data_IF_937859960145
#
_entry.id   IF_937859960145
#
_cell.length_a   1.000
_cell.length_b   1.000
_cell.length_c   1.000
_cell.angle_alpha   90.00
_cell.angle_beta   90.00
_cell.angle_gamma   90.00
#
_symmetry.space_group_name_H-M   'P 1'
#
loop_
_entity.id
_entity.type
_entity.pdbx_description
1 polymer ?
#
# COMPACT_ATOMS: atom_id res chain seq x y z
N UNK A 1 -14.61 -14.56 22.58
CA UNK A 1 -13.38 -15.15 22.19
C UNK A 1 -13.67 -14.62 20.62
N UNK A 2 -12.49 -13.21 20.22
CA UNK A 2 -12.91 -13.02 19.28
C UNK A 2 -12.25 -13.66 17.77
N UNK A 3 -12.59 -14.47 17.20
CA UNK A 3 -11.64 -14.84 16.31
C UNK A 3 -10.86 -14.40 15.48
N UNK A 4 -9.28 -14.23 15.41
CA UNK A 4 -8.42 -13.88 14.78
C UNK A 4 -8.39 -14.58 13.35
N UNK A 5 -8.55 -14.17 12.21
CA UNK A 5 -8.49 -14.67 11.17
C UNK A 5 -7.33 -15.36 10.38
N UNK A 6 -5.38 -14.85 11.00
CA UNK A 6 -4.73 -15.73 11.06
C UNK A 6 -4.06 -14.87 12.77
N UNK A 7 -4.05 -16.08 13.64
CA UNK A 7 -3.46 -16.03 14.83
C UNK A 7 -1.96 -15.70 14.76
N UNK A 8 -0.97 -15.08 14.81
CA UNK A 8 0.50 -15.34 14.73
C UNK A 8 1.31 -16.23 15.85
N UNK A 9 0.38 -16.40 16.96
CA UNK A 9 0.72 -17.11 18.02
C UNK A 9 0.38 -18.07 17.95
N UNK A 10 -0.58 -18.38 16.72
CA UNK A 10 -0.85 -19.55 16.58
C UNK A 10 -0.37 -20.18 15.28
N UNK A 11 0.85 -19.27 14.27
CA UNK A 11 1.69 -19.92 13.19
C UNK A 11 2.78 -20.54 14.08
N UNK A 12 2.68 -21.99 14.38
CA UNK A 12 3.67 -22.93 14.72
C UNK A 12 4.59 -23.00 13.70
N UNK A 13 5.63 -21.86 13.62
CA UNK A 13 6.80 -21.93 12.80
C UNK A 13 7.97 -22.50 13.70
N UNK A 14 8.29 -24.29 13.37
CA UNK A 14 9.10 -25.05 14.18
C UNK A 14 10.31 -24.77 13.67
N UNK A 15 10.74 -23.76 13.38
CA UNK A 15 12.34 -22.93 12.81
C UNK A 15 13.08 -22.54 14.27
N UNK A 16 14.16 -22.50 14.15
CA UNK A 16 14.80 -21.62 15.39
C UNK A 16 14.74 -19.89 14.90
N UNK A 17 13.65 -19.47 14.27
CA UNK A 17 13.87 -18.41 14.01
C UNK A 17 13.40 -17.03 14.66
N UNK A 18 13.53 -15.81 14.53
CA UNK A 18 13.32 -14.83 15.35
C UNK A 18 12.04 -15.19 16.65
N UNK A 19 12.38 -14.93 17.58
CA UNK A 19 11.34 -14.21 18.41
C UNK A 19 9.98 -13.92 17.72
N UNK A 20 8.66 -14.35 17.85
CA UNK A 20 7.38 -13.96 16.73
C UNK A 20 6.35 -13.33 18.07
N UNK A 21 6.23 -12.06 17.77
CA UNK A 21 5.00 -11.55 18.56
C UNK A 21 4.07 -10.58 18.04
N UNK A 22 2.89 -10.53 18.33
CA UNK A 22 2.36 -9.07 17.96
C UNK A 22 3.04 -7.57 18.67
N UNK A 23 3.11 -7.93 19.91
CA UNK A 23 4.21 -6.93 20.69
C UNK A 23 5.04 -6.18 19.66
N UNK A 24 6.24 -7.12 18.66
CA UNK A 24 7.08 -6.11 17.66
C UNK A 24 6.34 -5.58 16.25
N UNK A 25 5.02 -6.06 16.19
CA UNK A 25 4.45 -5.06 15.73
C UNK A 25 4.40 -3.46 15.29
N UNK A 26 5.33 -2.79 14.56
CA UNK A 26 5.26 -1.39 14.75
C UNK A 26 6.78 -1.26 15.03
N UNK A 27 7.81 -2.21 15.37
CA UNK A 27 9.31 -1.80 15.86
C UNK A 27 9.29 -1.04 14.40
N UNK A 28 10.15 0.63 15.34
CA UNK A 28 11.51 0.92 14.11
C UNK A 28 12.46 0.65 14.21
N UNK A 29 13.10 -0.17 13.14
CA UNK A 29 13.95 -1.05 13.26
C UNK A 29 15.31 -0.19 12.35
N UNK A 30 16.08 -0.06 13.06
CA UNK A 30 17.71 0.62 11.88
C UNK A 30 18.66 -0.73 11.84
N UNK A 31 19.13 -0.40 10.92
CA UNK A 31 20.05 -1.28 10.65
C UNK A 31 20.46 -1.45 9.24
N UNK A 32 20.14 -3.03 8.80
CA UNK A 32 20.47 -3.51 7.54
C UNK A 32 19.49 -3.46 6.74
N UNK A 33 19.41 -2.92 5.57
CA UNK A 33 18.36 -3.02 4.42
C UNK A 33 18.05 -4.13 3.58
N UNK A 34 16.56 -4.60 3.20
CA UNK A 34 16.91 -5.39 2.17
C UNK A 34 15.83 -5.02 1.39
N UNK A 35 16.07 -4.62 -0.21
CA UNK A 35 15.08 -4.56 -0.60
C UNK A 35 14.19 -5.91 -1.21
N UNK A 36 12.73 -5.82 -0.81
CA UNK A 36 11.36 -6.56 -1.39
C UNK A 36 11.14 -6.21 -2.57
N UNK A 37 10.66 -7.37 -3.32
CA UNK A 37 9.49 -7.41 -4.05
C UNK A 37 8.15 -8.65 -3.91
N UNK A 38 7.16 -8.31 -4.23
CA UNK A 38 6.32 -9.40 -3.50
C UNK A 38 5.46 -9.71 -4.72
N UNK A 39 5.39 -11.09 -5.15
CA UNK A 39 4.23 -11.49 -5.81
C UNK A 39 3.54 -13.04 -5.99
N UNK A 40 2.46 -12.64 -5.52
CA UNK A 40 1.08 -13.76 -5.69
C UNK A 40 0.33 -14.19 -6.94
N UNK A 41 1.10 -15.32 -6.93
CA UNK A 41 0.38 -15.36 -8.40
C UNK A 41 -0.61 -16.77 -8.26
N UNK A 42 -1.34 -17.10 -9.28
CA UNK A 42 -2.11 -18.97 -9.06
C UNK A 42 -1.08 -19.65 -9.73
N UNK A 43 -0.88 -20.82 -9.50
CA UNK A 43 -0.27 -22.14 -10.01
C UNK A 43 -0.30 -23.01 -8.95
N UNK A 44 0.25 -24.24 -9.65
CA UNK A 44 0.34 -25.13 -8.65
C UNK A 44 1.58 -25.62 -8.12
N UNK A 45 1.95 -25.87 -6.81
CA UNK A 45 3.14 -26.69 -6.61
C UNK A 45 2.64 -26.29 -5.01
N UNK A 46 3.65 -26.93 -4.10
CA UNK A 46 3.59 -27.16 -2.39
C UNK A 46 5.26 -27.27 -1.93
N UNK A 47 5.45 -26.59 -0.87
CA UNK A 47 6.26 -26.50 -0.27
C UNK A 47 7.26 -25.26 -0.73
N UNK A 48 8.50 -25.02 0.05
CA UNK A 48 9.31 -24.37 0.23
C UNK A 48 10.66 -24.19 -0.77
N UNK A 49 11.16 -22.67 -1.19
CA UNK A 49 12.21 -22.82 -2.21
C UNK A 49 12.76 -21.50 -2.06
N UNK A 50 14.34 -21.65 -1.88
CA UNK A 50 15.37 -20.14 -1.50
C UNK A 50 16.65 -20.76 -2.08
N UNK A 51 16.41 -19.29 -3.31
CA UNK A 51 17.60 -19.31 -4.58
C UNK A 51 18.35 -18.38 -4.08
N UNK A 52 19.58 -18.41 -4.02
CA UNK A 52 21.04 -17.79 -3.37
C UNK A 52 20.88 -17.62 -1.93
N UNK A 53 22.09 -16.76 -1.73
CA UNK A 53 22.31 -16.88 -0.24
C UNK A 53 21.43 -15.23 0.17
N UNK A 54 20.96 -14.94 0.91
CA UNK A 54 20.33 -13.40 1.90
C UNK A 54 21.50 -11.89 1.63
N UNK A 55 21.60 -11.57 0.77
CA UNK A 55 22.27 -10.27 0.72
C UNK A 55 21.16 -9.08 0.60
N UNK A 56 21.32 -8.16 0.08
CA UNK A 56 20.25 -6.98 0.24
C UNK A 56 19.44 -6.93 -0.48
N UNK A 57 19.03 -7.54 -0.97
CA UNK A 57 17.23 -8.07 -2.35
C UNK A 57 17.11 -9.30 -1.63
N UNK A 58 15.57 -9.34 -1.89
CA UNK A 58 14.61 -10.82 -1.83
C UNK A 58 13.24 -10.53 -2.11
N UNK A 59 13.21 -11.85 -3.15
CA UNK A 59 12.00 -11.61 -4.16
C UNK A 59 11.16 -12.63 -2.98
N UNK A 60 9.70 -12.17 -2.81
CA UNK A 60 9.05 -13.20 -2.24
C UNK A 60 7.61 -13.54 -3.17
N UNK A 61 8.14 -14.47 -4.02
CA UNK A 61 7.36 -15.48 -5.14
C UNK A 61 6.64 -16.33 -4.21
N UNK A 62 5.09 -16.10 -4.34
CA UNK A 62 4.22 -17.35 -4.10
C UNK A 62 3.44 -17.47 -5.06
N UNK A 63 3.31 -19.13 -4.99
CA UNK A 63 2.44 -19.59 -6.25
C UNK A 63 1.36 -20.19 -5.22
N UNK A 64 0.04 -19.88 -5.44
CA UNK A 64 -1.39 -20.52 -4.83
C UNK A 64 -2.28 -21.28 -5.94
N UNK A 65 -3.08 -22.03 -5.42
CA UNK A 65 -3.94 -22.75 -6.36
C UNK A 65 -5.70 -22.45 -5.30
N UNK A 66 -6.64 -22.42 -6.07
CA UNK A 66 -7.95 -22.72 -5.79
C UNK A 66 -8.52 -21.13 -4.88
N UNK A 67 -7.93 -20.27 -6.07
CA UNK A 67 -8.62 -18.49 -5.64
C UNK A 67 -8.61 -18.18 -7.13
N UNK A 68 -9.20 -16.90 -6.97
CA UNK A 68 -9.06 -16.38 -8.29
C UNK A 68 -7.45 -15.35 -8.75
N UNK A 69 -7.05 -14.77 -9.95
CA UNK A 69 -6.06 -13.75 -9.52
C UNK A 69 -6.10 -12.58 -9.07
N UNK A 70 -7.08 -11.94 -8.92
CA UNK A 70 -7.63 -11.01 -7.99
C UNK A 70 -7.52 -11.39 -6.80
N UNK A 71 -7.91 -12.37 -6.22
CA UNK A 71 -7.99 -12.82 -4.68
C UNK A 71 -6.04 -13.34 -4.37
N UNK A 72 -5.00 -13.97 -5.20
CA UNK A 72 -3.98 -14.18 -5.34
C UNK A 72 -3.46 -12.70 -4.70
N UNK A 73 -3.73 -11.65 -5.38
CA UNK A 73 -2.85 -10.19 -5.33
C UNK A 73 -3.34 -9.90 -3.46
N UNK A 74 -4.46 -10.40 -2.89
CA UNK A 74 -4.72 -9.91 -1.87
C UNK A 74 -3.97 -10.40 -0.32
N UNK A 75 -3.18 -11.70 -0.72
CA UNK A 75 -2.07 -12.55 0.14
C UNK A 75 -0.83 -11.60 0.17
N UNK A 76 -1.09 -11.03 -0.75
CA UNK A 76 0.60 -10.06 -0.57
C UNK A 76 0.14 -9.17 0.63
N UNK A 77 -0.81 -8.57 1.37
CA UNK A 77 -0.81 -8.50 2.52
C UNK A 77 -0.61 -9.00 3.42
N UNK A 78 -0.43 -9.96 3.62
CA UNK A 78 0.37 -11.24 5.01
C UNK A 78 1.38 -10.67 4.90
N UNK A 79 2.53 -10.60 3.96
CA UNK A 79 3.69 -10.53 4.44
C UNK A 79 4.15 -9.69 5.35
N UNK A 80 3.76 -8.18 4.95
CA UNK A 80 4.08 -7.43 6.41
C UNK A 80 3.36 -7.50 7.39
N UNK A 81 2.42 -8.20 7.40
CA UNK A 81 1.91 -8.59 8.67
C UNK A 81 2.27 -9.38 8.95
N UNK A 82 2.95 -10.61 8.58
CA UNK A 82 3.82 -11.77 9.84
C UNK A 82 5.27 -11.21 9.55
N UNK A 83 6.00 -10.39 8.89
CA UNK A 83 6.89 -10.27 8.89
C UNK A 83 7.42 -9.35 10.14
N UNK A 84 6.65 -8.18 10.14
CA UNK A 84 6.66 -7.37 11.12
C UNK A 84 6.35 -7.93 12.83
N UNK A 85 6.03 -9.11 12.51
CA UNK A 85 6.04 -9.78 13.87
C UNK A 85 7.03 -10.47 14.58
N UNK A 86 8.57 -10.27 13.40
CA UNK A 86 9.59 -10.76 14.33
C UNK A 86 10.07 -9.96 14.86
N UNK A 87 10.85 -10.23 16.07
CA UNK A 87 11.75 -9.38 16.68
C UNK A 87 12.73 -8.61 16.06
N UNK A 88 13.08 -7.41 15.72
CA UNK A 88 13.72 -6.46 15.39
C UNK A 88 13.74 -6.15 13.96
N UNK A 89 12.90 -6.82 13.05
CA UNK A 89 12.51 -6.98 11.98
C UNK A 89 11.67 -5.67 11.63
N UNK A 90 11.26 -4.98 10.78
CA UNK A 90 10.57 -3.93 10.21
C UNK A 90 10.00 -4.42 8.63
N UNK A 91 9.22 -4.05 8.53
CA UNK A 91 8.25 -4.45 7.12
C UNK A 91 7.60 -3.27 6.76
N UNK A 92 8.31 -2.50 5.61
CA UNK A 92 7.59 -1.20 5.37
C UNK A 92 7.47 -1.24 3.23
N UNK A 93 6.85 -0.14 3.30
CA UNK A 93 6.19 0.11 1.29
C UNK A 93 5.38 -1.55 1.41
N UNK A 94 5.09 -1.56 0.30
CA UNK A 94 4.58 -3.10 -0.64
C UNK A 94 4.73 -3.19 -1.91
N UNK A 95 4.59 -4.43 -2.50
CA UNK A 95 4.40 -4.78 -4.08
C UNK A 95 6.06 -4.66 -4.26
N UNK A 96 6.65 -3.86 -5.32
CA UNK A 96 8.16 -3.95 -6.03
C UNK A 96 8.62 -2.99 -5.35
N UNK A 97 8.40 -2.27 -4.23
CA UNK A 97 8.92 -0.94 -3.02
C UNK A 97 8.86 -1.53 -1.94
N UNK A 98 8.46 -2.92 -1.40
CA UNK A 98 8.52 -3.30 -0.08
C UNK A 98 9.99 -3.63 0.56
N UNK A 99 10.63 -2.95 1.64
CA UNK A 99 11.57 -2.87 2.39
C UNK A 99 11.38 -3.61 3.81
N UNK A 100 12.31 -4.36 4.06
CA UNK A 100 12.58 -5.00 5.58
C UNK A 100 13.88 -4.27 5.68
N UNK A 101 14.00 -3.97 7.41
CA UNK A 101 15.22 -3.39 8.01
C UNK A 101 15.48 -4.46 8.99
N UNK A 102 16.50 -4.76 9.51
CA UNK A 102 16.66 -5.75 10.17
C UNK A 102 18.10 -5.27 10.95
N UNK A 103 17.65 -5.36 12.77
CA UNK A 103 18.33 -4.48 13.58
C UNK A 103 19.62 -6.06 14.03
N UNK A 104 20.76 -5.21 14.48
CA UNK A 104 22.06 -5.80 14.60
C UNK A 104 21.91 -6.82 15.48
N UNK A 105 20.90 -6.83 16.51
CA UNK A 105 20.64 -8.63 17.06
C UNK A 105 19.65 -9.58 16.59
N UNK A 106 18.99 -9.42 15.27
CA UNK A 106 18.39 -10.12 14.44
C UNK A 106 19.06 -10.52 13.38
N UNK A 107 19.67 -9.46 13.13
CA UNK A 107 20.72 -10.51 11.85
C UNK A 107 21.64 -11.89 11.32
N UNK A 108 21.85 -12.07 13.06
CA UNK A 108 22.48 -13.06 13.03
C UNK A 108 21.57 -14.48 12.77
N UNK A 109 20.17 -14.16 13.24
CA UNK A 109 18.84 -15.69 13.03
C UNK A 109 17.93 -14.92 12.12
N UNK A 110 17.58 -14.22 11.48
CA UNK A 110 16.96 -13.45 10.40
C UNK A 110 17.78 -13.97 9.15
N UNK A 111 16.69 -15.00 8.23
CA UNK A 111 17.34 -16.15 7.05
C UNK A 111 15.82 -15.85 6.02
N UNK A 112 16.25 -16.19 5.21
CA UNK A 112 15.43 -16.16 4.03
C UNK A 112 14.31 -17.46 4.04
N UNK A 113 14.72 -18.64 4.82
CA UNK A 113 14.49 -20.00 5.11
C UNK A 113 13.20 -19.76 6.36
N UNK A 114 13.52 -18.40 7.20
CA UNK A 114 12.40 -18.46 7.97
C UNK A 114 11.20 -17.33 7.19
N UNK A 115 12.12 -16.89 6.50
CA UNK A 115 10.67 -15.78 5.94
C UNK A 115 10.11 -16.90 5.09
N UNK A 116 10.53 -17.79 4.39
CA UNK A 116 10.07 -19.34 3.59
C UNK A 116 8.96 -19.25 4.54
N UNK A 117 9.43 -20.13 5.52
CA UNK A 117 8.21 -20.76 6.34
C UNK A 117 6.90 -20.10 6.71
N UNK A 118 7.46 -18.86 7.39
CA UNK A 118 6.16 -17.85 8.22
C UNK A 118 5.35 -17.76 7.11
N UNK A 119 5.78 -17.42 5.88
CA UNK A 119 4.88 -17.17 4.71
C UNK A 119 3.88 -18.36 4.09
N UNK A 120 5.16 -19.60 4.39
CA UNK A 120 4.26 -20.73 3.75
C UNK A 120 3.13 -21.18 4.15
N UNK A 121 3.00 -21.24 6.33
CA UNK A 121 2.40 -21.96 6.70
C UNK A 121 1.22 -20.31 6.93
N UNK A 122 1.67 -19.12 7.02
CA UNK A 122 0.54 -18.10 7.00
C UNK A 122 -0.61 -18.61 5.74
N UNK A 123 -0.07 -18.53 4.96
CA UNK A 123 -0.84 -18.45 3.15
C UNK A 123 -1.39 -19.75 3.04
N UNK A 124 -0.86 -21.40 3.62
CA UNK A 124 -1.30 -22.50 3.86
C UNK A 124 -2.44 -22.44 4.83
N UNK A 125 -2.67 -21.38 5.98
CA UNK A 125 -3.79 -21.40 7.11
C UNK A 125 -5.30 -20.76 6.53
N UNK A 126 -5.05 -20.29 5.13
CA UNK A 126 -6.12 -19.82 4.29
C UNK A 126 -7.16 -20.44 4.14
N UNK A 127 -8.33 -20.86 4.13
CA UNK A 127 -8.97 -22.58 4.34
C UNK A 127 -9.11 -22.33 2.73
N UNK A 128 -9.27 -21.04 1.38
CA UNK A 128 -9.76 -21.15 0.03
C UNK A 128 -8.31 -21.58 -0.90
N UNK A 129 -7.47 -21.86 -0.05
CA UNK A 129 -6.10 -22.01 -0.76
C UNK A 129 -5.51 -23.70 -0.93
N UNK A 130 -5.75 -24.27 -1.97
CA UNK A 130 -5.68 -25.88 -2.20
C UNK A 130 -4.35 -26.39 -1.95
N UNK A 131 -3.59 -25.42 -2.70
CA UNK A 131 -1.38 -25.69 -2.64
C UNK A 131 -1.01 -24.43 -2.78
N UNK A 132 0.39 -24.40 -1.69
CA UNK A 132 1.15 -22.96 -1.58
C UNK A 132 2.40 -23.47 -2.19
N UNK A 133 3.18 -22.76 -2.70
CA UNK A 133 4.75 -22.75 -3.23
C UNK A 133 5.04 -21.71 -2.61
N UNK A 134 6.21 -21.41 -1.39
CA UNK A 134 6.26 -19.94 -1.53
C UNK A 134 8.40 -20.19 -1.87
N UNK A 135 8.73 -19.21 -3.02
CA UNK A 135 9.94 -19.01 -3.54
C UNK A 135 10.37 -17.38 -2.76
N UNK A 136 12.02 -18.13 -2.51
CA UNK A 136 12.30 -16.69 -1.67
C UNK A 136 13.88 -17.02 -2.68
N UNK A 137 14.13 -15.76 -3.51
CA UNK A 137 14.66 -15.17 -4.48
C UNK A 137 15.84 -14.03 -3.92
N UNK A 138 16.66 -14.73 -3.62
CA UNK A 138 18.36 -13.81 -2.98
C UNK A 138 19.00 -13.65 -4.07
N UNK A 139 19.15 -14.09 -5.18
CA UNK A 139 19.80 -13.74 -6.37
C UNK A 139 19.53 -12.67 -7.15
N UNK A 140 20.87 -12.03 -7.47
CA UNK A 140 19.93 -10.33 -8.32
C UNK A 140 19.59 -10.35 -9.29
N UNK A 141 20.15 -10.99 -10.23
CA UNK A 141 19.65 -11.65 -11.79
C UNK A 141 18.21 -12.13 -11.74
N UNK A 142 17.96 -13.27 -11.22
CA UNK A 142 16.68 -13.44 -10.98
C UNK A 142 15.40 -12.48 -10.13
N UNK A 143 16.32 -11.82 -8.66
CA UNK A 143 15.27 -10.58 -8.20
C UNK A 143 14.76 -9.88 -9.86
N UNK A 144 16.06 -8.96 -10.20
CA UNK A 144 15.65 -8.40 -11.08
C UNK A 144 14.55 -8.66 -12.29
N UNK A 145 14.19 -10.05 -12.44
CA UNK A 145 13.41 -10.73 -13.57
C UNK A 145 12.19 -10.89 -12.98
N UNK A 146 11.88 -11.00 -11.51
CA UNK A 146 10.51 -11.32 -10.82
C UNK A 146 10.43 -9.95 -10.26
N UNK A 147 10.82 -8.76 -10.20
CA UNK A 147 10.65 -7.84 -10.18
C UNK A 147 9.92 -7.06 -11.77
N UNK A 148 10.62 -7.28 -12.46
CA UNK A 148 9.76 -6.88 -14.01
C UNK A 148 8.53 -7.72 -14.12
N UNK A 149 8.43 -9.16 -13.56
CA UNK A 149 7.23 -9.67 -13.80
C UNK A 149 5.91 -9.08 -12.72
N UNK A 150 6.29 -9.15 -11.62
CA UNK A 150 5.77 -8.38 -10.48
C UNK A 150 4.86 -7.09 -11.11
N UNK A 151 5.77 -6.33 -11.63
CA UNK A 151 5.19 -5.07 -12.34
C UNK A 151 4.61 -5.07 -13.41
N UNK A 152 4.78 -6.01 -14.68
CA UNK A 152 3.61 -6.54 -15.37
C UNK A 152 1.91 -7.07 -14.79
N UNK A 153 2.73 -7.89 -13.98
CA UNK A 153 1.36 -8.55 -13.10
C UNK A 153 0.39 -7.51 -12.28
N UNK A 154 0.72 -6.48 -11.43
CA UNK A 154 0.25 -5.67 -10.78
C UNK A 154 -0.30 -4.56 -11.33
N UNK A 155 0.42 -4.41 -12.62
CA UNK A 155 0.09 -3.13 -13.26
C UNK A 155 -1.49 -3.77 -14.57
N UNK A 156 -1.26 -5.03 -14.84
CA UNK A 156 -2.75 -5.59 -15.35
C UNK A 156 -4.07 -5.68 -14.05
N UNK A 157 -3.59 -6.13 -13.18
CA UNK A 157 -4.56 -6.03 -12.20
C UNK A 157 -4.78 -4.88 -11.84
N UNK A 158 -4.17 -4.06 -11.49
CA UNK A 158 -5.15 -2.37 -11.66
C UNK A 158 -5.84 -1.93 -12.97
N UNK A 159 -4.97 -2.25 -14.19
CA UNK A 159 -5.73 -2.08 -15.32
C UNK A 159 -7.60 -3.05 -15.19
N UNK A 160 -7.57 -4.04 -14.63
CA UNK A 160 -8.74 -4.49 -15.19
C UNK A 160 -9.89 -4.08 -14.19
N UNK A 161 -9.45 -3.22 -13.25
CA UNK A 161 -10.26 -2.79 -11.99
C UNK A 161 -10.50 -0.97 -12.66
N UNK A 162 -10.07 -0.89 -13.64
CA UNK A 162 -10.45 0.86 -14.19
C UNK A 162 -11.69 1.33 -14.81
N UNK A 163 -12.58 -0.13 -14.90
CA UNK A 163 -14.18 0.31 -15.36
C UNK A 163 -15.05 0.30 -14.10
N UNK A 164 -14.12 -0.08 -12.74
CA UNK A 164 -15.18 -0.17 -11.65
C UNK A 164 -15.28 1.25 -11.34
N UNK A 165 -16.36 1.72 -11.18
CA UNK A 165 -16.77 2.97 -10.49
C UNK A 165 -17.00 3.00 -9.39
N UNK A 166 -16.78 4.03 -8.60
CA UNK A 166 -17.39 4.51 -7.31
C UNK A 166 -18.90 4.18 -6.71
N UNK A 167 -19.65 4.79 -8.35
CA UNK A 167 -20.96 4.74 -8.33
C UNK A 167 -22.16 3.44 -8.19
N UNK A 168 -20.86 2.66 -8.73
CA UNK A 168 -21.26 1.18 -9.37
C UNK A 168 -20.95 0.16 -7.97
N UNK A 169 -20.24 0.34 -7.10
CA UNK A 169 -20.60 -0.02 -5.74
C UNK A 169 -20.93 -0.10 -4.37
N UNK A 170 -21.90 -0.64 -3.71
CA UNK A 170 -22.48 -0.57 -2.39
C UNK A 170 -21.70 -0.46 -1.61
N UNK A 171 -20.34 -0.72 -1.75
CA UNK A 171 -19.35 -0.44 -0.13
C UNK A 171 -17.87 0.17 -0.64
N UNK A 172 -17.38 0.70 -0.14
CA UNK A 172 -16.03 0.93 -0.19
C UNK A 172 -15.31 0.55 1.14
N UNK A 173 -14.07 0.69 0.96
CA UNK A 173 -13.41 -0.21 2.03
C UNK A 173 -12.08 0.88 2.81
N UNK A 174 -12.17 0.25 4.44
CA UNK A 174 -11.03 0.87 5.28
C UNK A 174 -10.10 0.59 5.55
N UNK A 175 -8.96 0.94 5.41
CA UNK A 175 -8.05 0.23 6.01
C UNK A 175 -7.11 1.37 7.62
N UNK A 176 -6.47 0.80 8.43
CA UNK A 176 -6.21 0.85 9.70
C UNK A 176 -4.44 0.22 10.07
N UNK A 177 -4.28 -0.23 8.93
CA UNK A 177 -3.31 -1.14 8.65
C UNK A 177 -1.82 0.13 9.66
N UNK A 178 -1.61 1.28 9.64
CA UNK A 178 -1.15 2.19 10.04
C UNK A 178 -1.33 2.65 11.35
N UNK A 179 -2.53 1.77 12.16
CA UNK A 179 -2.71 2.58 13.16
C UNK A 179 -1.72 2.01 14.45
N UNK A 180 -1.25 1.08 13.97
CA UNK A 180 0.38 0.65 14.67
C UNK A 180 1.22 2.00 14.71
N UNK A 181 1.29 2.61 13.90
CA UNK A 181 2.33 3.46 14.05
C UNK A 181 1.26 5.20 14.17
N UNK A 182 0.45 5.23 13.76
CA UNK A 182 -0.55 6.58 14.16
C UNK A 182 -2.39 6.37 14.59
N UNK A 183 -2.50 6.09 15.84
CA UNK A 183 -3.51 5.40 16.60
C UNK A 183 -5.27 6.42 15.84
N UNK A 184 -4.91 7.05 15.23
CA UNK A 184 -6.25 8.03 14.63
C UNK A 184 -6.29 8.60 13.24
N UNK A 185 -5.45 6.96 12.40
CA UNK A 185 -5.31 7.10 11.23
C UNK A 185 -5.73 5.93 10.61
N UNK A 186 -7.09 6.33 9.72
CA UNK A 186 -7.34 5.26 8.67
C UNK A 186 -7.63 5.85 7.22
N UNK A 187 -7.12 4.82 5.87
CA UNK A 187 -7.31 5.09 5.02
C UNK A 187 -8.39 4.57 4.52
N UNK A 188 -9.64 5.55 3.29
CA UNK A 188 -10.79 4.88 3.04
C UNK A 188 -10.07 4.79 1.21
N UNK A 189 -10.75 2.93 0.76
CA UNK A 189 -10.30 2.58 -0.34
C UNK A 189 -11.35 2.80 -1.01
N UNK A 190 -11.28 2.99 -2.38
CA UNK A 190 -12.12 2.95 -3.37
C UNK A 190 -11.99 2.18 -4.80
N UNK A 191 -12.93 2.08 -5.91
CA UNK A 191 -12.33 1.42 -6.92
C UNK A 191 -11.51 2.76 -7.76
N UNK A 192 -12.06 4.06 -7.51
CA UNK A 192 -10.94 5.28 -8.21
C UNK A 192 -10.13 5.78 -7.52
N UNK A 193 -10.08 5.59 -6.18
CA UNK A 193 -9.05 5.74 -5.08
C UNK A 193 -8.70 4.57 -4.65
N UNK A 194 -7.39 4.23 -4.65
CA UNK A 194 -5.86 3.46 -4.41
C UNK A 194 -5.79 3.84 -2.97
N UNK A 195 -5.58 3.17 -2.27
CA UNK A 195 -4.66 3.42 -0.84
C UNK A 195 -3.42 4.68 -1.36
N UNK A 196 -3.08 5.50 -0.30
CA UNK A 196 -1.88 6.26 -0.41
C UNK A 196 -0.44 5.06 -0.99
N UNK A 197 -0.30 4.00 -0.09
CA UNK A 197 0.68 3.12 -0.18
C UNK A 197 0.17 2.02 -1.42
N UNK A 198 -1.13 1.92 -2.09
CA UNK A 198 -1.21 1.32 -3.38
C UNK A 198 -2.30 0.49 -3.62
N UNK A 199 -2.53 -0.09 -2.39
CA UNK A 199 -3.27 -0.86 -2.01
C UNK A 199 -4.75 -0.28 -2.89
N UNK A 200 -5.51 -1.65 -3.50
CA UNK A 200 -6.07 -1.42 -4.46
C UNK A 200 -7.55 -2.08 -3.92
N UNK A 201 -9.09 -0.95 -4.28
CA UNK A 201 -10.20 -1.99 -4.08
C UNK A 201 -10.30 -2.84 -4.08
N UNK A 202 -9.87 -4.28 -5.16
CA UNK A 202 -10.13 -5.52 -5.14
C UNK A 202 -9.45 -6.26 -4.13
N UNK A 203 -7.64 -5.56 -3.78
CA UNK A 203 -7.36 -6.07 -2.45
C UNK A 203 -7.74 -6.51 -1.61
N UNK A 204 -8.48 -5.05 -1.21
CA UNK A 204 -8.98 -4.51 0.27
C UNK A 204 -10.55 -5.70 0.13
N UNK A 205 -10.98 -5.52 -0.71
CA UNK A 205 -12.26 -6.57 -0.80
C UNK A 205 -11.41 -7.74 -0.52
N UNK A 206 -10.82 -8.34 -1.33
CA UNK A 206 -10.44 -9.70 -1.81
C UNK A 206 -9.96 -10.32 0.18
N UNK A 207 -9.27 -9.30 0.71
CA UNK A 207 -8.21 -9.75 1.80
C UNK A 207 -9.48 -9.96 2.90
N UNK A 208 -10.59 -8.88 3.15
CA UNK A 208 -11.46 -9.08 3.48
C UNK A 208 -12.49 -10.25 3.67
N UNK A 209 -12.97 -10.53 2.70
CA UNK A 209 -13.78 -12.14 2.24
C UNK A 209 -12.83 -13.13 2.61
N UNK A 210 -11.19 -13.29 2.40
CA UNK A 210 -10.94 -14.30 2.13
C UNK A 210 -10.46 -14.68 3.68
N UNK A 211 -10.29 -13.53 4.52
CA UNK A 211 -9.96 -13.78 6.14
C UNK A 211 -8.21 -13.61 6.18
N UNK A 212 -7.82 -12.47 5.19
CA UNK A 212 -6.19 -12.74 5.35
C UNK A 212 -5.91 -11.58 5.92
N UNK A 213 -6.23 -10.64 6.67
CA UNK A 213 -5.82 -9.35 7.51
C UNK A 213 -7.18 -8.98 8.16
N UNK A 214 -6.69 -8.13 9.48
CA UNK A 214 -8.32 -7.64 9.86
C UNK A 214 -8.07 -5.94 10.26
N UNK A 215 -7.44 -5.62 9.40
CA UNK A 215 -7.31 -4.21 9.20
C UNK A 215 -7.91 -3.55 8.41
N UNK A 216 -8.37 -4.06 7.08
CA UNK A 216 -9.48 -4.23 6.49
C UNK A 216 -10.92 -4.31 6.69
N UNK A 217 -11.77 -3.39 6.59
CA UNK A 217 -13.22 -3.59 6.93
C UNK A 217 -14.23 -2.79 5.31
N UNK A 218 -15.46 -3.24 5.54
CA UNK A 218 -16.25 -2.83 4.52
C UNK A 218 -17.05 -1.62 5.12
N UNK A 219 -16.84 -0.47 4.60
CA UNK A 219 -17.69 0.98 4.97
C UNK A 219 -18.81 0.90 4.04
N UNK A 220 -20.04 0.87 4.75
CA UNK A 220 -21.59 1.33 3.33
C UNK A 220 -21.31 3.04 3.53
N UNK A 221 -21.53 3.02 2.21
CA UNK A 221 -21.59 4.41 1.33
C UNK A 221 -22.39 5.65 2.08
N UNK A 222 -23.43 5.04 2.40
CA UNK A 222 -24.41 5.75 3.13
C UNK A 222 -25.09 6.90 1.96
N UNK A 223 -25.64 8.46 2.41
CA UNK A 223 -26.15 9.03 1.39
C UNK A 223 -24.53 9.70 0.32
N UNK A 224 -24.96 9.97 -0.59
CA UNK A 224 -24.69 10.79 -1.36
C UNK A 224 -24.08 12.30 -1.28
N UNK A 225 -23.30 12.94 -0.84
CA UNK A 225 -23.30 14.19 -0.53
C UNK A 225 -22.69 14.77 -1.64
N UNK A 226 -21.79 14.67 -2.28
CA UNK A 226 -21.01 14.91 -3.38
C UNK A 226 -20.19 13.74 -4.04
N UNK A 227 -20.65 13.20 -5.22
CA UNK A 227 -20.14 12.36 -6.19
C UNK A 227 -18.73 13.31 -6.94
N UNK A 228 -19.00 14.40 -7.15
CA UNK A 228 -17.66 15.30 -7.94
C UNK A 228 -16.37 15.25 -6.89
N UNK A 229 -16.92 15.41 -5.55
CA UNK A 229 -16.04 15.59 -4.21
C UNK A 229 -15.38 14.10 -3.72
N UNK A 230 -16.14 13.28 -3.73
CA UNK A 230 -15.99 11.97 -3.64
C UNK A 230 -16.55 12.42 -1.71
N UNK A 231 -17.69 12.52 -1.56
CA UNK A 231 -17.91 12.90 -0.02
C UNK A 231 -19.60 11.99 -0.12
N UNK A 232 -19.53 11.25 1.00
CA UNK A 232 -20.55 10.09 1.32
C UNK A 232 -20.29 10.04 2.87
N UNK A 233 -22.02 9.85 3.40
CA UNK A 233 -22.16 10.48 4.86
C UNK A 233 -21.37 9.32 5.67
N UNK A 234 -21.59 7.49 4.96
CA UNK A 234 -21.05 6.98 6.34
C UNK A 234 -19.59 6.67 5.86
N UNK A 235 -18.83 7.03 4.61
CA UNK A 235 -17.55 7.77 4.97
C UNK A 235 -17.07 8.36 6.09
N UNK A 236 -17.33 9.23 6.07
CA UNK A 236 -17.64 10.26 7.11
C UNK A 236 -17.92 10.01 8.79
N UNK A 237 -19.08 8.92 8.96
CA UNK A 237 -19.52 8.40 9.64
C UNK A 237 -18.31 7.22 10.32
N UNK A 238 -17.90 6.97 9.06
CA UNK A 238 -16.41 5.38 9.60
C UNK A 238 -15.31 6.28 9.90
N UNK A 239 -15.18 7.15 9.14
CA UNK A 239 -14.05 8.22 9.46
C UNK A 239 -13.82 9.03 11.01
N UNK A 240 -15.08 9.50 11.54
CA UNK A 240 -15.39 10.07 12.35
C UNK A 240 -14.92 8.95 13.60
N UNK A 241 -15.67 7.88 13.68
CA UNK A 241 -15.19 6.59 14.44
C UNK A 241 -13.62 6.32 14.59
N UNK A 242 -13.18 6.03 13.37
CA UNK A 242 -11.83 5.36 13.44
C UNK A 242 -10.86 6.17 13.86
N UNK A 243 -11.18 7.75 13.92
CA UNK A 243 -10.41 8.98 14.14
C UNK A 243 -10.42 9.80 15.54
N UNK A 244 -11.66 8.87 16.55
CA UNK A 244 -12.28 9.45 17.81
C UNK A 244 -12.71 11.09 17.59
N UNK A 245 -13.19 11.00 16.39
CA UNK A 245 -13.62 12.23 16.23
C UNK A 245 -12.89 13.63 15.72
N UNK A 246 -11.40 13.15 15.43
CA UNK A 246 -10.64 14.06 15.09
C UNK A 246 -10.66 14.59 13.40
N UNK A 247 -11.18 13.76 13.05
CA UNK A 247 -11.95 13.96 11.35
C UNK A 247 -13.47 13.87 11.53
N UNK A 248 -14.24 14.91 11.08
CA UNK A 248 -15.23 14.38 10.69
C UNK A 248 -15.76 14.05 9.22
N UNK A 249 -15.23 14.75 8.60
CA UNK A 249 -15.51 14.81 7.21
C UNK A 249 -14.41 14.58 6.19
N UNK A 250 -14.46 13.87 5.37
CA UNK A 250 -13.69 13.78 3.97
C UNK A 250 -13.82 13.74 3.13
N UNK A 251 -13.24 14.17 1.91
CA UNK A 251 -13.64 14.85 0.43
C UNK A 251 -12.72 13.80 -0.29
N UNK A 252 -13.21 12.65 -0.98
CA UNK A 252 -11.98 11.97 -1.66
C UNK A 252 -11.04 12.12 -3.11
N UNK A 253 -12.07 13.53 -3.12
CA UNK A 253 -10.96 13.53 -4.81
C UNK A 253 -10.69 15.43 -4.51
N UNK A 254 -10.61 15.73 -3.09
CA UNK A 254 -10.39 17.25 -3.16
C UNK A 254 -8.47 17.32 -2.46
N UNK A 255 -8.35 18.37 -2.42
CA UNK A 255 -6.76 18.84 -1.26
C UNK A 255 -7.20 19.65 -0.85
N UNK A 256 -7.78 20.86 -1.23
CA UNK A 256 -7.90 22.38 -0.21
C UNK A 256 -9.26 22.02 0.63
N UNK A 257 -9.86 21.12 0.71
CA UNK A 257 -11.53 21.47 1.89
C UNK A 257 -11.14 19.95 2.39
N UNK A 258 -11.44 19.45 3.26
CA UNK A 258 -11.60 17.93 3.90
C UNK A 258 -10.74 16.96 3.24
N UNK A 259 -9.27 17.39 3.21
CA UNK A 259 -8.68 16.44 2.39
C UNK A 259 -8.76 14.63 3.36
N UNK A 260 -8.32 13.72 2.38
CA UNK A 260 -7.81 12.05 3.05
C UNK A 260 -6.72 12.58 3.88
N UNK A 261 -6.78 11.67 4.68
CA UNK A 261 -5.73 11.62 5.63
C UNK A 261 -4.60 10.23 5.09
N UNK A 262 -3.57 10.45 5.34
CA UNK A 262 -2.42 9.71 4.88
C UNK A 262 -1.39 9.02 6.14
N UNK A 263 -0.82 7.90 5.94
CA UNK A 263 0.14 7.10 6.30
C UNK A 263 1.23 7.36 5.76
N UNK A 264 2.17 6.71 6.90
CA UNK A 264 3.83 6.91 6.58
C UNK A 264 4.05 6.01 5.51
N UNK A 265 3.61 5.67 4.02
CA UNK A 265 4.04 4.57 3.11
C UNK A 265 3.12 5.59 1.87
N UNK A 266 2.79 6.68 1.52
CA UNK A 266 2.76 7.33 0.49
C UNK A 266 3.47 7.50 -0.54
N UNK A 267 3.66 6.77 -1.63
CA UNK A 267 4.16 6.53 -2.73
C UNK A 267 4.31 8.33 -3.50
N UNK A 268 3.61 9.21 -3.29
CA UNK A 268 3.69 10.56 -4.01
C UNK A 268 2.92 11.39 -3.10
N UNK A 269 2.68 12.61 -2.80
CA UNK A 269 2.17 13.81 -2.50
C UNK A 269 1.66 14.75 -3.31
N UNK A 270 0.67 14.43 -3.50
CA UNK A 270 0.03 16.18 -4.18
C UNK A 270 0.15 17.51 -3.25
N UNK A 271 0.54 18.63 -3.52
CA UNK A 271 0.85 19.81 -2.71
C UNK A 271 -0.06 20.81 -3.47
N UNK A 272 -0.50 21.71 -2.77
CA UNK A 272 -0.75 23.27 -3.29
C UNK A 272 0.26 24.40 -3.48
N UNK A 273 0.22 24.90 -4.57
CA UNK A 273 1.02 25.80 -4.81
C UNK A 273 0.62 26.85 -4.93
N UNK A 274 0.33 28.08 -3.54
CA UNK A 274 -0.45 29.23 -3.82
C UNK A 274 -0.26 30.14 -5.25
N UNK A 275 1.39 30.47 -5.17
CA UNK A 275 1.72 31.71 -5.83
C UNK A 275 1.14 31.25 -7.56
N UNK A 276 1.14 29.87 -7.96
CA UNK A 276 0.50 28.75 -9.37
C UNK A 276 -1.01 29.18 -9.43
N UNK A 277 -1.84 29.03 -8.44
CA UNK A 277 -2.80 28.66 -7.84
C UNK A 277 -3.05 27.03 -8.39
N UNK A 278 -2.32 26.18 -8.06
CA UNK A 278 -2.40 24.72 -8.92
C UNK A 278 -1.86 23.66 -7.71
N UNK A 279 -1.60 23.09 -8.45
CA UNK A 279 -0.71 21.97 -7.32
C UNK A 279 0.72 20.99 -8.21
N UNK A 280 1.32 21.06 -7.20
CA UNK A 280 2.46 19.90 -7.27
C UNK A 280 2.60 18.48 -7.13
N UNK A 281 3.16 17.69 -7.60
CA UNK A 281 3.46 16.14 -7.04
C UNK A 281 4.56 15.93 -7.36
N UNK A 282 4.65 15.13 -6.14
CA UNK A 282 6.40 14.87 -5.87
C UNK A 282 6.37 13.42 -5.44
N UNK A 283 7.12 12.67 -5.50
CA UNK A 283 7.69 11.17 -5.50
C UNK A 283 8.58 10.96 -4.12
N UNK A 284 8.61 10.18 -3.48
CA UNK A 284 9.47 9.53 -2.09
C UNK A 284 10.71 9.60 -2.34
N UNK A 285 10.85 9.53 -3.47
CA UNK A 285 12.44 9.13 -3.82
C UNK A 285 13.28 10.62 -4.56
N UNK A 286 12.44 11.92 -4.63
CA UNK A 286 13.11 12.74 -4.72
C UNK A 286 13.29 13.42 -3.53
N UNK A 287 14.59 14.49 -3.49
CA UNK A 287 15.41 14.51 -2.52
C UNK A 287 15.49 15.79 -2.32
N UNK A 288 14.92 16.70 -3.45
CA UNK A 288 15.28 17.98 -3.79
C UNK A 288 14.00 18.93 -2.96
N UNK A 289 14.23 20.27 -2.61
CA UNK A 289 12.89 21.09 -2.11
C UNK A 289 12.19 21.32 -3.74
N UNK A 290 10.45 21.17 -3.27
CA UNK A 290 9.71 21.52 -4.05
C UNK A 290 9.31 22.65 -4.14
N UNK A 291 8.69 23.19 -5.05
CA UNK A 291 8.32 24.89 -5.58
C UNK A 291 7.92 25.70 -4.04
N UNK A 292 7.39 24.72 -3.12
CA UNK A 292 7.06 25.30 -1.86
C UNK A 292 7.55 25.11 -0.80
N UNK A 293 8.86 24.81 -0.87
CA UNK A 293 10.13 24.92 -0.52
C UNK A 293 10.54 24.12 0.75
N UNK A 294 9.76 22.69 0.99
CA UNK A 294 9.54 21.48 1.36
C UNK A 294 9.92 20.33 0.42
N UNK A 295 10.75 19.61 1.61
CA UNK A 295 11.05 18.31 0.52
C UNK A 295 10.49 17.06 0.88
N UNK A 296 9.91 16.14 -0.08
CA UNK A 296 9.13 14.94 0.35
C UNK A 296 9.00 14.19 1.73
N UNK A 297 10.28 14.70 2.45
CA UNK A 297 9.98 13.61 3.60
C UNK A 297 9.33 14.73 5.17
N UNK A 298 9.70 16.24 4.68
CA UNK A 298 8.65 17.80 5.33
C UNK A 298 7.07 17.26 5.34
N UNK A 299 7.38 17.50 3.80
CA UNK A 299 5.67 17.18 3.65
C UNK A 299 4.97 15.91 4.65
N UNK A 300 5.37 14.67 4.34
CA UNK A 300 5.30 13.27 4.80
C UNK A 300 4.96 13.72 6.25
N UNK A 301 6.03 13.92 7.23
CA UNK A 301 5.98 14.42 8.56
C UNK A 301 5.00 15.47 9.01
N UNK A 302 4.30 16.03 7.97
CA UNK A 302 3.29 16.86 8.03
C UNK A 302 1.92 16.46 8.16
N UNK A 303 1.65 15.70 7.15
CA UNK A 303 0.59 15.00 6.60
C UNK A 303 0.12 13.74 7.55
N UNK A 304 0.98 12.98 8.18
CA UNK A 304 0.95 11.75 8.58
C UNK A 304 0.23 11.43 9.92
N UNK A 305 -1.09 10.86 9.73
CA UNK A 305 -2.49 11.02 10.76
C UNK A 305 -3.25 12.06 10.97
N UNK A 306 -2.67 13.21 9.98
CA UNK A 306 -3.49 14.29 10.08
C UNK A 306 -3.92 14.68 8.97
N UNK A 307 -4.96 15.47 9.20
CA UNK A 307 -6.07 16.33 7.78
C UNK A 307 -5.40 17.92 7.51
N UNK A 308 -4.68 17.87 6.94
CA UNK A 308 -3.61 19.44 6.31
C UNK A 308 -3.87 19.21 5.06
N UNK A 309 -5.36 20.60 5.21
CA UNK A 309 -5.72 21.24 3.73
C UNK A 309 -4.38 21.72 2.92
N UNK A 310 -4.35 21.45 1.18
CA UNK A 310 -3.45 21.68 0.80
C UNK A 310 -2.24 20.45 0.44
N UNK A 311 -2.38 19.66 1.50
CA UNK A 311 -1.54 18.17 1.23
C UNK A 311 -2.48 17.14 1.10
N UNK A 312 -2.06 16.09 0.24
CA UNK A 312 -2.96 14.94 0.40
C UNK A 312 -1.63 13.58 -0.22
N UNK A 313 -1.39 12.75 0.81
CA UNK A 313 -0.94 11.46 0.12
C UNK A 313 -1.73 10.46 -0.71
N UNK A 314 -0.80 10.45 -1.60
CA UNK A 314 -1.53 9.38 -3.12
C UNK A 314 -0.61 8.24 -3.52
N UNK A 315 -0.95 6.95 -3.92
CA UNK A 315 -0.27 6.42 -4.99
C UNK A 315 -0.40 7.01 -6.66
N UNK A 316 0.57 6.25 -7.10
CA UNK A 316 0.44 6.30 -8.69
C UNK A 316 -0.38 5.84 -9.27
N UNK A 317 -1.24 4.64 -8.79
CA UNK A 317 -2.22 4.24 -9.15
C UNK A 317 -3.45 5.12 -9.69
N UNK A 318 -3.71 5.73 -8.45
CA UNK A 318 -4.57 7.20 -8.10
C UNK A 318 -4.31 8.48 -9.31
N UNK A 319 -3.06 8.72 -9.65
CA UNK A 319 -2.91 9.43 -10.71
C UNK A 319 -3.11 9.60 -11.55
N UNK A 320 -3.70 7.66 -12.71
CA UNK A 320 -4.46 7.40 -13.35
C UNK A 320 -5.72 8.05 -13.40
N UNK A 321 -6.80 7.68 -12.36
CA UNK A 321 -8.19 7.55 -11.81
C UNK A 321 -8.71 8.58 -13.11
N UNK A 322 -9.77 8.85 -13.19
CA UNK A 322 -10.73 9.37 -14.00
C UNK A 322 -11.12 10.54 -12.94
N UNK A 323 -11.46 10.07 -11.39
CA UNK A 323 -11.34 10.79 -10.15
C UNK A 323 -10.24 12.03 -10.11
N UNK A 324 -9.26 11.97 -10.55
CA UNK A 324 -7.99 12.38 -9.58
C UNK A 324 -8.23 13.48 -9.88
N UNK A 325 -8.12 14.47 -8.46
CA UNK A 325 -8.74 15.69 -8.13
C UNK A 325 -9.65 16.06 -8.86
N UNK A 326 -10.96 15.54 -9.19
CA UNK A 326 -11.79 15.74 -9.86
C UNK A 326 -13.00 16.77 -9.23
N UNK A 327 -13.28 16.85 -7.84
CA UNK A 327 -13.63 18.14 -7.20
C UNK A 327 -12.60 19.55 -7.36
N UNK A 328 -11.30 19.36 -7.80
CA UNK A 328 -10.36 20.59 -7.99
C UNK A 328 -9.94 21.15 -9.43
N UNK A 329 -11.13 20.29 -10.34
CA UNK A 329 -9.76 20.51 -12.19
C UNK A 329 -9.51 19.40 -12.30
N UNK A 330 -8.93 18.42 -11.75
CA UNK A 330 -7.98 17.34 -12.24
C UNK A 330 -6.53 17.49 -12.85
N UNK A 331 -6.11 17.32 -13.83
CA UNK A 331 -4.65 17.28 -14.11
C UNK A 331 -4.72 18.73 -15.17
N UNK A 332 -5.97 19.71 -15.14
CA UNK A 332 -5.29 20.93 -15.86
C UNK A 332 -5.05 22.00 -14.61
N UNK A 333 -5.27 21.66 -13.41
CA UNK A 333 -4.88 22.07 -12.09
C UNK A 333 -3.45 22.06 -11.74
N UNK A 334 -2.69 20.88 -12.22
CA UNK A 334 -1.40 20.11 -12.10
C UNK A 334 -0.02 21.54 -12.72
N UNK A 335 0.53 21.65 -11.98
CA UNK A 335 1.34 22.81 -12.80
C UNK A 335 2.99 22.26 -12.46
N UNK A 336 2.78 21.54 -11.92
CA UNK A 336 4.17 21.10 -11.10
C UNK A 336 4.57 19.56 -10.54
N UNK A 337 5.61 18.98 -11.48
CA UNK A 337 5.75 17.53 -10.97
C UNK A 337 7.15 17.03 -10.81
N UNK A 338 7.69 16.25 -9.73
CA UNK A 338 8.96 15.67 -9.46
C UNK A 338 9.29 14.69 -10.66
N UNK A 339 10.42 14.79 -11.21
CA UNK A 339 10.77 13.82 -12.74
C UNK A 339 10.41 12.43 -12.65
N UNK A 340 10.66 11.96 -11.72
CA UNK A 340 9.95 10.15 -11.88
C UNK A 340 8.66 10.11 -11.73
N UNK A 341 8.04 11.46 -11.53
CA UNK A 341 6.15 11.35 -11.62
C UNK A 341 5.94 11.88 -13.41
N UNK A 342 6.81 12.93 -13.60
CA UNK A 342 7.09 13.75 -15.04
C UNK A 342 6.71 12.10 -15.58
N UNK A 343 7.86 10.94 -15.92
CA UNK A 343 8.21 9.92 -16.62
C UNK A 343 6.86 9.44 -16.83
N UNK A 344 6.01 8.77 -15.66
CA UNK A 344 4.92 8.38 -15.10
C UNK A 344 4.14 8.54 -15.86
N UNK A 345 3.58 9.83 -15.97
CA UNK A 345 2.36 10.86 -15.92
C UNK A 345 2.61 10.66 -17.64
N UNK A 346 3.19 11.01 -18.31
CA UNK A 346 4.06 10.61 -20.03
C UNK A 346 3.10 8.94 -20.41
N UNK A 347 3.10 8.61 -19.89
CA UNK A 347 2.53 7.48 -20.01
C UNK A 347 1.25 7.34 -20.80
N UNK A 348 0.66 8.33 -20.00
CA UNK A 348 -1.38 8.65 -20.17
C UNK A 348 -1.90 9.88 -20.70
N UNK A 349 -1.27 11.36 -20.03
CA UNK A 349 -1.51 12.09 -20.21
C UNK A 349 -1.21 12.82 -21.75
N UNK A 350 -2.46 13.59 -22.07
CA UNK A 350 -2.44 14.32 -23.80
C UNK A 350 -1.09 15.05 -23.61
N UNK A 351 -0.48 15.40 -24.77
CA UNK A 351 0.56 16.10 -24.97
C UNK A 351 0.32 17.69 -24.12
N UNK A 352 -0.68 18.76 -24.71
CA UNK A 352 -1.18 19.58 -23.87
C UNK A 352 -1.53 19.73 -22.22
N UNK A 353 -1.42 18.99 -21.75
CA UNK A 353 -1.42 19.46 -20.55
C UNK A 353 0.06 18.92 -19.69
N UNK A 354 1.09 17.89 -20.92
CA UNK A 354 1.82 17.61 -20.36
C UNK A 354 2.89 18.91 -20.65
N UNK A 355 2.90 19.35 -21.68
CA UNK A 355 3.16 21.28 -21.85
C UNK A 355 3.09 22.14 -21.19
N UNK A 356 2.37 22.32 -20.19
CA UNK A 356 1.80 22.94 -19.10
C UNK A 356 2.53 22.52 -17.85
N UNK A 357 3.04 21.61 -17.86
CA UNK A 357 3.38 20.97 -16.37
C UNK A 357 5.34 20.96 -16.36
N UNK A 358 5.50 22.21 -15.16
CA UNK A 358 7.21 21.65 -15.31
C UNK A 358 7.49 20.55 -13.91
N UNK A 359 8.90 20.56 -14.66
CA UNK A 359 9.09 19.48 -14.33
C UNK A 359 10.71 19.64 -12.99
N UNK A 360 10.56 19.33 -12.41
CA UNK A 360 11.36 19.56 -10.90
C UNK A 360 13.03 18.89 -11.05
#
# INVERSE_FOLDING_TARGET
>A
MIHRYIDPEKIDVKADCLEMSELFSGERVEGKEIRVVELVEVGEGDGIEVLGELGDVMGIHVLVSGISDDAASAIESLFGEVINRMKGVSYSFRKERALIKISKEAEEKFSAECVAKVIYEAVKSIPAVKSVKVRIVCEREEFEKLKKRAEEIHKKREERLRELKEISVDRFYGCKSCQVYLPNHVCVITPERPSPCGTTYAEARNAEELKVVEYYFPIEKGEVISEKEGEYSGVNEAVKEMTEGKVERVKLHRVLENPPLAGNFAETIVFYIPEKDGFGIVDREYKKKTPVGLTFEEMEKLIAGWQVEGFAGVSFAYLKSPSFLKGEGGWKRVVWVSPKVYEFVKSFLPKELLERIESG
#
